data_IF_978662406454
#
_entry.id   IF_978662406454
#
_cell.length_a   1.000
_cell.length_b   1.000
_cell.length_c   1.000
_cell.angle_alpha   90.00
_cell.angle_beta   90.00
_cell.angle_gamma   90.00
#
_symmetry.space_group_name_H-M   'P 1'
#
loop_
_entity.id
_entity.type
_entity.pdbx_description
1 polymer ?
#
# COMPACT_ATOMS: atom_id res chain seq x y z
N UNK A 1 -17.63 3.93 -11.42
CA UNK A 1 -16.80 3.04 -10.49
C UNK A 1 -14.96 3.51 -11.16
N UNK A 2 -14.16 3.01 -10.62
CA UNK A 2 -12.90 3.22 -11.41
C UNK A 2 -12.24 1.94 -12.35
N UNK A 3 -13.27 2.53 -13.43
CA UNK A 3 -13.39 1.91 -14.93
C UNK A 3 -12.24 2.43 -15.73
N UNK A 4 -12.19 1.53 -16.39
CA UNK A 4 -10.76 1.91 -17.53
C UNK A 4 -11.49 2.80 -18.18
N UNK A 5 -10.51 4.43 -18.58
CA UNK A 5 -11.02 5.44 -19.43
C UNK A 5 -9.69 5.26 -19.87
N UNK A 6 -10.10 6.01 -21.23
CA UNK A 6 -9.13 7.23 -22.05
C UNK A 6 -8.30 8.41 -21.61
N UNK A 7 -7.63 8.48 -21.18
CA UNK A 7 -7.03 9.87 -21.05
C UNK A 7 -7.18 10.62 -22.13
N UNK A 8 -6.48 11.83 -21.65
CA UNK A 8 -6.75 13.00 -23.16
C UNK A 8 -5.35 12.87 -23.69
N UNK A 9 -4.06 12.13 -23.16
CA UNK A 9 -3.43 11.72 -24.20
C UNK A 9 -3.51 10.13 -25.30
N UNK A 10 -4.98 9.77 -25.37
CA UNK A 10 -5.30 8.47 -25.32
C UNK A 10 -4.98 6.92 -25.50
N UNK A 11 -4.07 7.35 -23.74
CA UNK A 11 -3.45 5.92 -23.13
C UNK A 11 -4.85 5.65 -22.70
N UNK A 12 -5.02 3.82 -22.48
CA UNK A 12 -5.94 2.87 -22.11
C UNK A 12 -5.51 3.35 -20.65
N UNK A 13 -5.96 3.99 -19.35
CA UNK A 13 -5.61 3.62 -17.88
C UNK A 13 -6.46 2.58 -17.72
N UNK A 14 -5.74 1.56 -17.14
CA UNK A 14 -6.46 0.35 -16.71
C UNK A 14 -7.37 0.67 -15.40
N UNK A 15 -8.53 -0.59 -15.22
CA UNK A 15 -9.25 0.18 -13.81
C UNK A 15 -8.25 -0.01 -12.78
N UNK A 16 -7.98 0.67 -11.74
CA UNK A 16 -7.57 0.25 -10.39
C UNK A 16 -7.34 -0.85 -9.59
N UNK A 17 -8.09 -1.36 -9.89
CA UNK A 17 -8.56 -2.54 -8.98
C UNK A 17 -7.92 -4.40 -9.95
N UNK A 18 -8.01 -3.70 -10.71
CA UNK A 18 -7.00 -5.01 -12.05
C UNK A 18 -5.84 -5.53 -11.60
N UNK A 19 -6.16 -7.13 -11.47
CA UNK A 19 -4.92 -7.46 -10.76
C UNK A 19 -3.66 -7.99 -11.68
N UNK A 20 -3.85 -7.56 -12.89
CA UNK A 20 -2.52 -7.82 -14.06
C UNK A 20 -1.58 -6.08 -13.66
N UNK A 21 -2.86 -5.06 -13.80
CA UNK A 21 -2.54 -3.70 -13.28
C UNK A 21 -1.37 -3.90 -11.58
N UNK A 22 -1.75 -4.00 -10.63
CA UNK A 22 -1.42 -4.29 -9.54
C UNK A 22 -0.62 -4.78 -9.20
N UNK A 23 0.03 -6.58 -9.98
CA UNK A 23 0.87 -6.96 -9.97
C UNK A 23 2.11 -6.30 -10.45
N UNK A 24 1.18 -5.73 -11.93
CA UNK A 24 2.73 -4.87 -12.82
C UNK A 24 3.07 -3.78 -11.85
N UNK A 25 3.19 -2.83 -11.05
CA UNK A 25 2.81 -2.04 -10.59
C UNK A 25 3.35 -2.19 -8.56
N UNK A 26 3.28 -4.03 -8.88
CA UNK A 26 4.25 -4.44 -7.35
C UNK A 26 5.43 -4.29 -7.56
N UNK A 27 5.58 -4.63 -6.03
CA UNK A 27 7.78 -4.69 -5.59
C UNK A 27 8.66 -5.41 -6.62
N UNK A 28 9.13 -5.48 -7.04
CA UNK A 28 10.19 -6.52 -8.08
C UNK A 28 10.30 -8.10 -6.72
N UNK A 29 9.74 -8.23 -5.66
CA UNK A 29 9.00 -9.36 -4.62
C UNK A 29 7.59 -10.01 -5.28
N UNK A 30 7.54 -9.54 -5.83
CA UNK A 30 5.71 -10.07 -6.28
C UNK A 30 5.06 -10.27 -5.38
N UNK A 31 5.00 -9.55 -4.14
CA UNK A 31 4.50 -9.77 -3.19
C UNK A 31 2.45 -10.04 -3.16
N UNK A 32 2.09 -9.81 -4.24
CA UNK A 32 0.83 -9.82 -4.75
C UNK A 32 0.58 -11.54 -5.35
N UNK A 33 1.86 -11.47 -6.24
CA UNK A 33 1.85 -13.12 -6.79
C UNK A 33 1.76 -14.77 -5.67
N UNK A 34 2.39 -13.64 -4.70
CA UNK A 34 1.50 -15.26 -3.22
C UNK A 34 0.47 -15.21 -2.70
N UNK A 35 -0.41 -14.23 -3.51
CA UNK A 35 -1.66 -13.92 -2.92
C UNK A 35 -2.76 -14.66 -4.33
N UNK A 36 -2.88 -15.62 -3.46
CA UNK A 36 -3.92 -16.33 -4.82
C UNK A 36 -4.76 -16.86 -3.86
N UNK A 37 -6.22 -16.60 -4.06
CA UNK A 37 -6.63 -16.34 -5.43
C UNK A 37 -7.50 -14.79 -5.22
N UNK A 38 -7.33 -14.10 -6.49
CA UNK A 38 -7.54 -12.69 -6.82
C UNK A 38 -8.99 -12.23 -6.38
N UNK A 39 -10.19 -13.37 -6.09
CA UNK A 39 -11.53 -12.89 -5.42
C UNK A 39 -10.93 -12.69 -4.04
N UNK A 40 -10.21 -12.81 -3.56
CA UNK A 40 -9.77 -12.05 -1.85
C UNK A 40 -9.39 -10.66 -1.75
N UNK A 41 -9.00 -10.13 -3.12
CA UNK A 41 -8.64 -8.39 -3.47
C UNK A 41 -10.00 -8.04 -4.02
N UNK A 42 -10.80 -8.51 -4.08
CA UNK A 42 -12.39 -8.12 -4.42
C UNK A 42 -12.92 -8.43 -2.88
N UNK A 43 -12.93 -8.81 -1.89
CA UNK A 43 -13.58 -8.98 -0.75
C UNK A 43 -13.05 -7.75 -0.01
N UNK A 44 -11.49 -7.53 -0.08
CA UNK A 44 -10.96 -6.70 1.07
C UNK A 44 -11.45 -4.91 0.09
N UNK A 45 -11.48 -4.90 -1.31
CA UNK A 45 -12.42 -3.37 -1.67
C UNK A 45 -13.67 -3.57 -1.19
N UNK A 46 -14.39 -4.50 -1.35
CA UNK A 46 -15.87 -4.27 -0.99
C UNK A 46 -16.06 -4.17 0.56
N UNK A 47 -15.23 -5.05 1.40
CA UNK A 47 -15.21 -4.39 2.86
C UNK A 47 -14.82 -2.88 3.15
N UNK A 48 -14.09 -2.46 2.23
CA UNK A 48 -13.38 -1.32 2.49
C UNK A 48 -14.47 0.13 1.93
N UNK A 49 -14.86 -0.02 1.15
CA UNK A 49 -16.15 0.69 0.19
C UNK A 49 -17.01 0.35 0.97
N UNK A 50 -17.68 -0.64 1.49
CA UNK A 50 -19.06 -0.60 2.57
C UNK A 50 -18.57 0.18 3.66
N UNK A 51 -17.34 0.48 4.37
CA UNK A 51 -17.69 1.73 5.30
C UNK A 51 -18.02 3.09 4.97
N UNK A 52 -18.59 3.68 5.46
CA UNK A 52 -19.78 4.46 5.61
C UNK A 52 -19.55 6.01 5.79
N UNK A 53 -18.10 5.72 6.51
CA UNK A 53 -17.31 7.29 6.86
C UNK A 53 -16.06 7.36 6.77
N UNK A 54 -15.22 8.10 6.09
CA UNK A 54 -14.50 8.40 6.21
C UNK A 54 -12.98 7.92 7.15
N UNK A 55 -13.85 8.58 8.34
CA UNK A 55 -12.98 8.08 9.32
C UNK A 55 -13.39 6.51 9.54
N UNK A 56 -14.28 6.11 9.67
CA UNK A 56 -14.32 4.46 9.49
C UNK A 56 -12.95 3.65 8.32
N UNK A 57 -13.13 4.39 7.01
CA UNK A 57 -12.01 3.81 6.26
C UNK A 57 -10.25 4.37 6.77
N UNK A 58 -10.42 5.55 7.22
CA UNK A 58 -9.33 6.31 8.17
C UNK A 58 -8.63 4.86 8.70
N UNK A 59 -9.59 4.63 9.90
CA UNK A 59 -9.21 3.57 10.80
C UNK A 59 -8.49 2.30 10.24
N UNK A 60 -9.63 1.89 9.49
CA UNK A 60 -9.17 0.47 8.17
C UNK A 60 -8.06 0.67 8.13
N UNK A 61 -7.46 1.75 7.47
CA UNK A 61 -6.21 1.70 6.76
C UNK A 61 -5.07 1.92 7.80
N UNK A 62 -5.26 2.79 8.85
CA UNK A 62 -4.50 2.56 10.34
C UNK A 62 -3.74 1.06 10.68
N UNK A 63 -4.97 0.33 10.88
CA UNK A 63 -4.67 -0.94 11.40
C UNK A 63 -4.11 -1.76 10.92
N UNK A 64 -3.87 -1.35 9.01
CA UNK A 64 -3.22 -2.51 8.23
C UNK A 64 -2.00 -1.47 8.34
N UNK A 65 -1.58 -0.52 8.83
CA UNK A 65 -0.52 -0.16 8.15
C UNK A 65 0.44 -0.67 10.33
N UNK A 66 1.76 -0.78 10.10
CA UNK A 66 2.37 -0.92 11.43
C UNK A 66 3.83 -0.12 10.97
N UNK A 67 4.47 0.52 12.22
CA UNK A 67 5.57 1.14 12.06
C UNK A 67 6.47 0.17 12.58
N UNK A 68 7.46 0.15 12.04
CA UNK A 68 9.07 -0.95 12.54
C UNK A 68 9.85 -0.39 12.93
N UNK A 69 10.31 -0.43 13.99
CA UNK A 69 11.33 0.46 14.45
C UNK A 69 12.98 0.31 12.77
N UNK A 70 13.79 1.22 13.05
CA UNK A 70 14.14 1.05 12.12
C UNK A 70 15.78 0.46 12.89
N UNK A 71 16.20 -0.78 12.92
CA UNK A 71 16.86 -1.54 13.02
C UNK A 71 18.26 -1.02 12.40
N UNK A 72 19.02 -0.30 12.97
CA UNK A 72 20.73 0.21 12.21
C UNK A 72 20.62 -1.42 11.35
N UNK A 73 20.82 -1.02 10.16
CA UNK A 73 21.81 -1.34 8.96
C UNK A 73 23.51 -1.33 9.23
N UNK A 74 24.55 -1.68 9.17
CA UNK A 74 25.48 -1.24 9.29
C UNK A 74 26.37 0.14 9.08
N UNK A 75 26.95 0.84 10.06
CA UNK A 75 27.62 2.15 9.84
C UNK A 75 28.40 2.20 8.66
N UNK A 76 28.61 2.53 7.44
CA UNK A 76 29.42 3.02 7.06
C UNK A 76 30.54 3.96 7.62
N UNK A 77 31.73 3.24 7.76
CA UNK A 77 33.02 3.83 8.21
C UNK A 77 33.06 5.21 8.07
N UNK A 78 32.96 5.80 6.83
CA UNK A 78 33.25 6.80 6.15
C UNK A 78 32.49 8.22 6.50
N UNK A 79 30.95 8.10 7.63
CA UNK A 79 29.79 8.77 7.67
C UNK A 79 30.29 9.41 9.20
N UNK A 80 30.59 10.78 9.26
CA UNK A 80 30.79 11.53 10.79
C UNK A 80 28.78 11.29 10.82
N UNK A 81 28.72 10.98 12.48
CA UNK A 81 27.39 11.14 12.87
C UNK A 81 26.50 11.95 12.56
N UNK A 82 27.29 13.26 12.92
CA UNK A 82 26.34 14.71 12.94
C UNK A 82 25.19 14.94 11.37
N UNK A 83 26.16 14.25 10.48
CA UNK A 83 25.39 14.67 8.71
C UNK A 83 23.99 13.45 8.27
N UNK A 84 23.96 12.61 9.24
CA UNK A 84 23.30 11.73 9.07
C UNK A 84 21.75 12.25 9.54
N UNK A 85 20.72 12.62 8.45
CA UNK A 85 19.76 13.22 8.81
C UNK A 85 18.70 11.70 9.15
N UNK A 86 18.11 11.27 10.38
CA UNK A 86 17.60 10.24 11.11
C UNK A 86 16.52 9.82 9.84
N UNK A 87 16.71 8.28 9.57
CA UNK A 87 15.49 8.00 8.48
C UNK A 87 14.53 7.93 9.27
N UNK A 88 13.17 8.79 8.66
CA UNK A 88 11.84 8.38 9.24
C UNK A 88 11.38 7.02 9.24
N UNK A 89 11.17 6.93 10.31
CA UNK A 89 10.57 5.79 10.82
C UNK A 89 9.49 4.77 9.34
N UNK A 90 10.56 3.16 9.58
CA UNK A 90 9.50 2.28 8.55
C UNK A 90 8.47 2.19 8.92
N UNK A 91 7.95 1.71 7.47
CA UNK A 91 6.28 1.05 7.53
C UNK A 91 6.12 -0.27 6.74
N UNK A 92 5.12 -0.83 7.28
CA UNK A 92 5.09 -1.93 7.20
C UNK A 92 3.49 -1.85 6.74
N UNK A 93 2.98 -2.60 5.48
CA UNK A 93 1.64 -2.79 5.07
C UNK A 93 1.55 -3.97 5.24
N UNK A 94 -0.37 -3.94 5.38
CA UNK A 94 -0.98 -5.20 5.20
C UNK A 94 -2.26 -5.08 4.30
N UNK A 95 -2.94 -6.28 3.98
CA UNK A 95 -4.14 -6.72 3.71
C UNK A 95 -4.36 -8.09 4.73
N UNK A 96 -5.73 -7.90 4.85
CA UNK A 96 -6.38 -8.59 5.83
C UNK A 96 -7.21 -9.49 4.44
N UNK A 97 -7.16 -10.61 4.21
CA UNK A 97 -7.29 -11.48 2.53
C UNK A 97 -8.27 -12.71 3.76
N UNK A 98 -9.26 -12.74 3.75
CA UNK A 98 -9.98 -13.35 4.30
C UNK A 98 -9.55 -13.44 5.59
N UNK A 99 -9.05 -14.68 6.50
CA UNK A 99 -8.74 -14.56 8.23
C UNK A 99 -6.93 -14.22 7.56
N UNK A 100 -6.08 -13.84 7.02
CA UNK A 100 -4.48 -14.27 6.86
C UNK A 100 -4.41 -12.40 6.48
N UNK A 101 -3.73 -11.97 7.88
CA UNK A 101 -2.96 -11.07 7.54
C UNK A 101 -1.21 -10.82 6.98
N UNK A 102 -1.91 -10.56 5.19
CA UNK A 102 -0.68 -10.83 4.71
C UNK A 102 0.17 -9.32 4.30
N UNK A 103 1.39 -9.73 4.15
CA UNK A 103 2.44 -7.91 4.21
C UNK A 103 2.45 -7.79 2.60
N UNK A 104 2.10 -6.90 2.29
CA UNK A 104 2.37 -6.16 1.13
C UNK A 104 3.38 -5.05 0.70
N UNK A 105 3.49 -4.12 -0.13
CA UNK A 105 4.61 -3.05 -0.64
C UNK A 105 3.59 -2.20 -0.27
N UNK A 106 4.20 -1.29 -0.19
CA UNK A 106 3.40 0.88 -0.68
C UNK A 106 2.22 0.89 -1.19
N UNK A 107 2.67 0.25 -2.94
CA UNK A 107 2.25 0.44 -3.86
C UNK A 107 1.16 -0.34 -4.23
N UNK A 108 1.02 -1.72 -3.82
CA UNK A 108 -0.32 -2.53 -3.88
C UNK A 108 -1.14 -2.17 -2.90
N UNK A 109 -0.89 -1.82 -1.82
CA UNK A 109 -1.51 -1.33 -0.70
C UNK A 109 -2.10 0.27 -1.33
N UNK A 110 -1.81 0.78 -1.96
CA UNK A 110 -2.61 2.19 -2.53
C UNK A 110 -3.67 2.08 -3.47
N UNK A 111 -2.83 1.08 -4.36
CA UNK A 111 -3.78 0.61 -5.77
C UNK A 111 -5.03 -0.37 -5.00
N UNK A 112 -4.50 -1.50 -4.27
CA UNK A 112 -6.22 -2.42 -3.78
C UNK A 112 -7.48 -1.44 -2.83
N UNK A 113 -6.44 -0.31 -1.88
CA UNK A 113 -7.65 0.76 -1.44
C UNK A 113 -8.17 1.87 -2.49
N UNK A 114 -7.18 1.80 -3.32
CA UNK A 114 -7.74 2.89 -4.30
C UNK A 114 -7.78 4.51 -3.65
N UNK A 115 -6.39 4.33 -3.10
CA UNK A 115 -6.40 5.83 -2.29
C UNK A 115 -5.27 6.63 -3.17
N UNK A 116 -4.80 7.72 -2.74
CA UNK A 116 -3.67 8.68 -2.72
C UNK A 116 -2.66 8.35 -2.06
N UNK A 117 -1.37 8.46 -2.76
CA UNK A 117 0.09 8.66 -1.70
C UNK A 117 -0.07 10.04 -0.95
N UNK A 118 -0.87 10.89 -1.10
CA UNK A 118 -1.69 11.56 0.16
C UNK A 118 -1.95 11.50 1.22
N UNK A 119 -2.86 10.96 1.00
CA UNK A 119 -3.50 9.99 2.03
C UNK A 119 -3.44 9.18 2.96
N UNK A 120 -2.03 8.34 2.04
CA UNK A 120 -1.36 7.33 3.06
C UNK A 120 -0.67 8.26 4.04
N UNK A 121 0.30 9.32 3.20
CA UNK A 121 1.77 10.17 3.83
C UNK A 121 0.86 10.74 5.19
N UNK A 122 -0.74 11.07 5.31
CA UNK A 122 -1.43 11.81 6.55
C UNK A 122 -0.64 10.83 7.86
N UNK A 123 -1.15 9.49 7.45
CA UNK A 123 -0.79 8.25 8.91
C UNK A 123 0.09 8.07 9.40
N UNK A 124 1.78 8.91 8.32
CA UNK A 124 3.00 8.47 8.51
C UNK A 124 3.12 10.02 9.75
N UNK A 125 2.67 10.81 9.93
CA UNK A 125 2.90 12.23 10.45
C UNK A 125 2.78 12.24 12.64
N UNK A 126 2.00 10.77 12.75
CA UNK A 126 1.95 10.45 13.87
C UNK A 126 3.25 9.73 14.54
#
# INVERSE_FOLDING_TARGET
>A
MGESHINRAGKCVPAKNDPDFINKNCCKGKCLAKINPPELLDDVFLIFYGLKSKDEQDLHLQRMIEIAPILRSRARADTLECDRKPKSKNFKYFLLLGAIRTQVCKNVFINVHNITSKRQEEFQIC
#
